data_IF_096151809837
#
_entry.id   IF_096151809837
#
_cell.length_a   1.000
_cell.length_b   1.000
_cell.length_c   1.000
_cell.angle_alpha   90.00
_cell.angle_beta   90.00
_cell.angle_gamma   90.00
#
_symmetry.space_group_name_H-M   'P 1'
#
loop_
_entity.id
_entity.type
_entity.pdbx_description
1 polymer ?
#
# COMPACT_ATOMS: atom_id res chain seq x y z
N UNK A 1 -19.24 10.60 8.94
CA UNK A 1 -19.02 11.98 7.71
C UNK A 1 -20.10 12.42 7.79
N UNK A 2 -20.18 13.82 7.85
CA UNK A 2 -21.52 14.74 7.49
C UNK A 2 -21.59 15.59 7.12
N UNK A 3 -22.11 15.95 6.00
CA UNK A 3 -21.85 16.89 4.26
C UNK A 3 -23.30 17.61 4.94
N UNK A 4 -22.45 18.91 5.22
CA UNK A 4 -24.04 19.78 5.23
C UNK A 4 -24.96 20.77 3.98
N UNK A 5 -23.68 20.17 3.32
CA UNK A 5 -24.39 20.89 1.59
C UNK A 5 -24.70 21.80 0.96
N UNK A 6 -25.19 22.92 2.05
CA UNK A 6 -26.11 24.06 2.08
C UNK A 6 -24.62 25.73 2.49
N UNK A 7 -24.57 26.40 1.48
CA UNK A 7 -24.16 27.39 1.41
C UNK A 7 -24.73 28.23 0.59
N UNK A 8 -26.36 28.87 1.24
CA UNK A 8 -27.32 29.96 0.31
C UNK A 8 -26.91 31.16 0.83
N UNK A 9 -27.55 31.97 0.26
CA UNK A 9 -27.51 33.62 0.95
C UNK A 9 -28.87 34.09 1.22
N UNK A 10 -29.95 32.57 1.09
CA UNK A 10 -31.46 32.95 1.96
C UNK A 10 -31.05 32.40 3.18
N UNK A 11 -29.96 31.89 3.85
CA UNK A 11 -29.76 31.16 5.11
C UNK A 11 -30.61 29.80 5.60
N UNK A 12 -31.10 29.62 4.49
CA UNK A 12 -31.91 28.28 5.21
C UNK A 12 -31.29 26.57 4.61
N UNK A 13 -31.92 26.66 6.33
CA UNK A 13 -30.88 24.94 6.35
C UNK A 13 -31.56 23.77 5.91
N UNK A 14 -33.13 24.41 5.96
CA UNK A 14 -34.06 22.72 5.88
C UNK A 14 -33.83 21.66 6.48
N UNK A 15 -33.37 20.13 6.10
CA UNK A 15 -33.46 18.92 6.88
C UNK A 15 -32.62 19.31 8.45
N UNK A 16 -31.87 20.14 8.42
CA UNK A 16 -31.00 20.15 9.63
C UNK A 16 -32.08 21.45 10.83
N UNK A 17 -33.01 21.52 10.89
CA UNK A 17 -33.51 22.16 11.33
C UNK A 17 -34.23 21.23 12.80
N UNK A 18 -34.71 20.23 12.63
CA UNK A 18 -35.02 19.09 13.19
C UNK A 18 -33.60 18.36 14.32
N UNK A 19 -34.11 19.05 15.55
CA UNK A 19 -33.03 18.56 16.72
C UNK A 19 -32.81 16.95 16.88
N UNK A 20 -33.82 16.47 16.73
CA UNK A 20 -34.07 14.98 17.01
C UNK A 20 -32.92 14.17 15.64
N UNK A 21 -32.78 14.62 14.46
CA UNK A 21 -31.72 14.32 13.64
C UNK A 21 -30.52 14.59 13.56
N UNK A 22 -30.49 16.03 14.45
CA UNK A 22 -28.21 16.35 14.70
C UNK A 22 -28.21 15.32 16.07
N UNK A 23 -29.00 14.96 16.55
CA UNK A 23 -28.69 13.82 18.24
C UNK A 23 -28.43 13.06 17.50
N UNK A 24 -29.23 12.21 16.66
CA UNK A 24 -28.80 10.82 15.47
C UNK A 24 -27.97 10.79 14.99
N UNK A 25 -27.94 12.09 13.79
CA UNK A 25 -26.30 12.13 13.42
C UNK A 25 -25.43 11.91 14.11
N UNK A 26 -25.16 12.98 15.30
CA UNK A 26 -23.74 12.69 16.39
C UNK A 26 -24.19 11.62 16.86
N UNK A 27 -24.64 10.97 17.39
CA UNK A 27 -24.61 9.51 18.20
C UNK A 27 -23.98 7.97 17.39
N UNK A 28 -23.63 8.35 15.71
CA UNK A 28 -23.93 7.34 14.80
C UNK A 28 -21.84 7.14 14.86
N UNK A 29 -21.86 8.22 15.05
CA UNK A 29 -20.26 8.00 14.96
C UNK A 29 -19.33 7.58 16.12
N UNK A 30 -18.23 6.23 15.95
CA UNK A 30 -17.57 5.19 16.98
C UNK A 30 -16.42 5.77 16.90
N UNK A 31 -15.29 5.33 16.09
CA UNK A 31 -14.13 6.20 15.72
C UNK A 31 -13.78 7.75 15.40
N UNK A 32 -14.70 8.12 14.73
CA UNK A 32 -14.36 9.79 13.86
C UNK A 32 -15.99 10.27 13.28
N UNK A 33 -15.46 11.45 13.52
CA UNK A 33 -17.03 12.15 13.54
C UNK A 33 -16.26 13.59 12.69
N UNK A 34 -16.04 13.72 11.32
CA UNK A 34 -16.18 14.62 10.62
C UNK A 34 -17.22 15.54 9.92
N UNK A 35 -17.45 16.95 9.95
CA UNK A 35 -18.76 17.60 9.37
C UNK A 35 -18.08 18.39 9.19
N UNK A 36 -18.87 18.96 6.94
CA UNK A 36 -18.06 19.30 6.09
C UNK A 36 -19.20 20.30 6.03
N UNK A 37 -18.96 21.75 5.90
CA UNK A 37 -20.21 22.72 5.69
C UNK A 37 -20.14 23.90 6.59
N UNK A 38 -20.28 24.95 6.20
CA UNK A 38 -20.85 26.42 6.66
C UNK A 38 -21.07 26.48 8.31
N UNK A 39 -20.54 26.07 9.28
CA UNK A 39 -20.66 25.90 10.53
C UNK A 39 -21.78 27.30 11.62
N UNK A 40 -21.27 28.32 10.49
CA UNK A 40 -21.37 29.83 10.99
C UNK A 40 -23.01 29.64 11.10
N UNK A 41 -23.71 29.26 9.94
CA UNK A 41 -24.85 29.58 8.87
C UNK A 41 -25.71 28.37 10.19
N UNK A 42 -25.05 27.45 10.28
CA UNK A 42 -26.00 26.31 11.54
C UNK A 42 -25.94 26.67 12.78
N UNK A 43 -24.79 27.30 13.45
CA UNK A 43 -25.22 28.20 14.63
C UNK A 43 -26.21 29.09 14.61
N UNK A 44 -26.45 30.17 13.63
CA UNK A 44 -27.26 31.07 13.89
C UNK A 44 -29.01 30.09 13.81
N UNK A 45 -28.97 28.64 13.12
CA UNK A 45 -30.27 28.68 12.86
C UNK A 45 -30.93 27.68 13.79
N UNK A 46 -30.08 27.21 14.82
CA UNK A 46 -30.81 26.03 15.56
C UNK A 46 -30.12 26.58 17.18
N UNK A 47 -30.21 26.19 18.61
CA UNK A 47 -29.94 25.98 19.57
C UNK A 47 -28.85 25.13 19.95
N UNK A 48 -29.15 23.61 19.16
CA UNK A 48 -28.08 22.64 18.90
C UNK A 48 -26.88 22.51 18.00
N UNK A 49 -26.98 23.32 17.24
CA UNK A 49 -25.46 23.59 16.26
C UNK A 49 -24.97 24.75 17.01
N UNK A 50 -25.48 25.28 17.50
CA UNK A 50 -24.77 26.77 18.39
C UNK A 50 -23.90 26.09 19.37
N UNK A 51 -24.73 24.71 20.55
CA UNK A 51 -23.75 24.06 21.46
C UNK A 51 -22.66 23.33 20.96
N UNK A 52 -22.91 22.78 19.81
CA UNK A 52 -22.40 21.96 18.88
C UNK A 52 -20.72 22.55 18.62
N UNK A 53 -21.13 23.94 17.58
CA UNK A 53 -19.83 24.61 17.64
C UNK A 53 -18.86 25.03 18.64
N UNK A 54 -19.69 25.57 19.45
CA UNK A 54 -19.01 26.01 20.71
C UNK A 54 -18.09 25.01 22.03
N UNK A 55 -18.24 23.88 21.42
CA UNK A 55 -18.10 22.37 21.87
C UNK A 55 -16.85 22.05 21.24
N UNK A 56 -16.55 22.31 19.76
CA UNK A 56 -15.96 21.83 18.46
C UNK A 56 -14.59 23.25 18.55
N UNK A 57 -15.43 24.31 19.22
CA UNK A 57 -14.18 25.60 19.21
C UNK A 57 -13.34 25.32 20.44
N UNK A 58 -13.64 24.78 21.48
CA UNK A 58 -13.18 24.46 22.87
C UNK A 58 -11.75 23.29 22.66
N UNK A 59 -12.18 22.66 21.72
CA UNK A 59 -11.27 21.61 21.30
C UNK A 59 -10.35 21.20 20.00
N UNK A 60 -10.26 23.18 19.21
CA UNK A 60 -10.39 23.31 17.98
C UNK A 60 -10.16 22.55 17.04
N UNK A 61 -11.12 21.84 16.76
CA UNK A 61 -11.31 20.98 15.73
C UNK A 61 -12.65 21.67 15.03
N UNK A 62 -12.36 23.26 14.71
CA UNK A 62 -12.95 23.72 13.68
C UNK A 62 -11.77 24.65 12.66
N UNK A 63 -11.98 24.27 11.67
CA UNK A 63 -10.59 24.93 10.92
C UNK A 63 -10.84 24.93 9.15
N UNK A 64 -10.57 25.24 8.13
CA UNK A 64 -10.50 25.03 6.67
C UNK A 64 -9.95 24.02 6.46
N UNK A 65 -9.01 22.95 6.86
CA UNK A 65 -8.18 22.25 6.43
C UNK A 65 -8.87 20.98 7.65
N UNK A 66 -8.49 19.86 6.66
CA UNK A 66 -8.67 18.72 6.65
C UNK A 66 -7.67 17.81 7.16
N UNK A 67 -7.23 17.22 7.97
CA UNK A 67 -5.92 16.07 8.10
C UNK A 67 -6.45 14.83 8.01
N UNK A 68 -5.57 14.16 6.62
CA UNK A 68 -5.90 13.07 6.26
C UNK A 68 -4.65 11.89 6.61
N UNK A 69 -5.00 10.95 6.87
CA UNK A 69 -3.01 10.21 7.33
C UNK A 69 -3.24 9.21 5.92
N UNK A 70 -1.62 9.04 5.73
CA UNK A 70 -1.82 8.26 4.71
C UNK A 70 -2.12 6.50 5.43
N UNK A 71 -2.18 5.56 4.27
CA UNK A 71 -2.77 4.69 4.87
C UNK A 71 -1.63 3.21 5.19
N UNK A 72 -0.14 3.24 4.55
CA UNK A 72 0.91 2.80 4.67
C UNK A 72 2.05 3.57 5.11
N UNK A 73 1.72 5.31 5.60
CA UNK A 73 2.45 6.19 6.81
C UNK A 73 1.47 6.71 7.92
N UNK A 74 1.07 6.22 8.72
CA UNK A 74 -0.24 6.41 9.59
C UNK A 74 -0.09 7.46 10.46
N UNK A 75 1.51 7.78 10.51
CA UNK A 75 1.85 9.07 11.14
C UNK A 75 1.92 10.02 10.61
N UNK A 76 2.11 10.05 9.27
CA UNK A 76 1.97 11.21 8.21
C UNK A 76 0.67 11.57 7.67
N UNK A 77 0.50 13.30 8.28
CA UNK A 77 -0.63 13.86 8.10
C UNK A 77 -0.31 14.56 7.53
N UNK A 78 -1.44 14.64 6.34
CA UNK A 78 -1.57 16.04 5.06
C UNK A 78 -2.37 16.80 5.12
N UNK A 79 -1.93 17.88 5.24
CA UNK A 79 -3.09 18.69 5.66
C UNK A 79 -3.87 19.36 4.13
N UNK A 80 -5.27 19.35 3.96
CA UNK A 80 -5.67 19.71 2.44
C UNK A 80 -7.14 20.08 2.93
N UNK A 81 -7.35 21.13 1.84
CA UNK A 81 -8.43 22.03 2.05
C UNK A 81 -9.45 22.33 1.45
N UNK A 82 -9.86 21.11 -0.43
CA UNK A 82 -10.24 21.12 -1.11
C UNK A 82 -10.30 19.75 -1.26
N UNK A 83 -11.79 18.99 -2.32
CA UNK A 83 -11.31 18.22 -3.04
C UNK A 83 -10.10 17.91 -3.95
N UNK A 84 -9.61 18.51 -4.67
CA UNK A 84 -8.16 17.86 -5.79
C UNK A 84 -7.04 17.89 -4.87
N UNK A 85 -7.15 18.78 -3.69
CA UNK A 85 -5.53 18.28 -2.84
C UNK A 85 -5.96 16.97 -1.97
N UNK A 86 -7.51 16.66 -1.71
CA UNK A 86 -7.31 15.22 -1.52
C UNK A 86 -7.28 14.26 -2.63
N UNK A 87 -7.98 14.32 -3.62
CA UNK A 87 -7.40 13.80 -4.44
C UNK A 87 -6.07 13.34 -5.38
N UNK A 88 -5.31 14.32 -5.31
CA UNK A 88 -3.96 14.44 -5.23
C UNK A 88 -3.11 13.67 -4.09
N UNK A 89 -3.29 13.87 -2.96
CA UNK A 89 -2.59 13.07 -1.54
C UNK A 89 -2.93 11.60 -1.43
N UNK A 90 -4.86 11.16 -2.71
CA UNK A 90 -4.79 9.82 -2.27
C UNK A 90 -4.43 9.19 -3.90
N UNK A 91 -3.96 9.76 -5.16
CA UNK A 91 -3.42 9.60 -5.68
C UNK A 91 -1.66 9.40 -5.86
N UNK A 92 -0.91 9.87 -5.42
CA UNK A 92 0.29 10.23 -5.43
C UNK A 92 0.96 9.91 -4.11
N UNK A 93 -0.21 9.51 -3.10
CA UNK A 93 0.34 8.95 -1.78
C UNK A 93 1.29 9.81 -1.11
N UNK A 94 2.32 9.39 0.03
CA UNK A 94 2.83 10.26 1.03
C UNK A 94 3.91 10.81 0.35
N UNK A 95 4.78 11.87 1.02
CA UNK A 95 7.03 12.04 1.02
C UNK A 95 7.31 11.12 1.30
N UNK A 96 6.82 9.98 1.79
CA UNK A 96 7.92 9.37 2.38
C UNK A 96 8.13 8.16 1.43
N UNK A 97 9.63 7.26 1.91
CA UNK A 97 9.47 5.97 0.98
C UNK A 97 8.21 5.35 1.28
N UNK A 98 8.64 4.50 0.48
CA UNK A 98 7.59 2.88 0.30
C UNK A 98 7.69 2.16 1.36
N UNK A 99 9.16 1.34 0.89
CA UNK A 99 9.88 0.69 2.34
C UNK A 99 9.01 -0.38 2.29
N UNK A 100 8.50 -0.74 1.53
CA UNK A 100 7.88 -2.34 1.14
C UNK A 100 8.55 -2.90 1.31
N UNK A 101 8.24 -4.30 1.48
CA UNK A 101 9.06 -5.89 1.20
C UNK A 101 8.83 -6.06 -0.10
N UNK A 102 9.60 -6.65 -1.34
CA UNK A 102 9.20 -6.78 -2.35
C UNK A 102 9.84 -8.66 -2.46
N UNK A 103 8.91 -9.78 -2.94
CA UNK A 103 8.71 -10.97 -3.52
C UNK A 103 10.14 -11.22 -3.13
N UNK A 104 11.50 -10.61 -4.20
CA UNK A 104 12.24 -11.03 -4.18
C UNK A 104 13.31 -10.31 -3.00
N UNK A 105 12.64 -10.05 -1.83
CA UNK A 105 13.47 -10.04 -0.69
C UNK A 105 13.99 -7.85 -0.43
N UNK A 106 14.12 -7.17 -1.65
CA UNK A 106 14.71 -6.26 -1.80
C UNK A 106 13.18 -4.95 -1.02
N UNK A 107 13.98 -3.73 -0.66
CA UNK A 107 12.82 -3.09 -0.01
C UNK A 107 12.59 -2.20 -1.62
N UNK A 108 10.82 -1.33 -1.52
CA UNK A 108 11.06 -0.71 -2.81
C UNK A 108 11.52 0.62 -1.94
N UNK A 109 12.36 1.65 -3.06
CA UNK A 109 13.24 2.65 -3.13
C UNK A 109 12.44 3.95 -3.70
N UNK A 110 10.99 3.54 -4.15
CA UNK A 110 10.39 4.59 -4.45
C UNK A 110 9.62 5.62 -3.36
N UNK A 111 8.96 6.48 -3.82
CA UNK A 111 8.13 7.17 -2.82
C UNK A 111 6.74 6.08 -2.81
N UNK A 112 6.25 6.76 -1.40
CA UNK A 112 4.57 5.95 -0.88
C UNK A 112 3.76 6.36 -2.65
N UNK A 113 3.29 5.48 -3.16
CA UNK A 113 2.47 5.18 -4.28
C UNK A 113 1.18 4.60 -3.94
N UNK A 114 0.39 5.05 -4.43
CA UNK A 114 -0.96 3.86 -4.46
C UNK A 114 -1.35 2.95 -5.57
N UNK A 115 -0.91 3.58 -6.99
CA UNK A 115 -0.65 2.66 -8.29
C UNK A 115 -0.02 1.96 -8.33
N UNK A 116 -0.47 0.41 -7.84
CA UNK A 116 0.55 -0.55 -7.77
C UNK A 116 1.36 -0.91 -5.93
N UNK A 117 -0.03 -0.78 -5.13
CA UNK A 117 0.37 -1.34 -3.61
C UNK A 117 1.31 -2.75 -3.31
N UNK A 118 1.12 -3.45 -4.38
CA UNK A 118 1.39 -4.81 -3.58
C UNK A 118 2.63 -5.01 -4.65
N UNK A 119 3.18 -4.27 -5.28
CA UNK A 119 4.49 -4.43 -6.49
C UNK A 119 4.23 -5.68 -6.96
N UNK A 120 2.73 -6.18 -7.65
CA UNK A 120 2.54 -7.43 -7.74
C UNK A 120 2.94 -7.81 -9.44
N UNK A 121 2.55 -6.53 -10.45
CA UNK A 121 2.14 -6.80 -12.18
C UNK A 121 3.90 -6.05 -12.70
N UNK A 122 3.43 -4.43 -11.93
CA UNK A 122 4.31 -3.58 -12.86
C UNK A 122 5.58 -3.06 -12.55
N UNK A 123 5.62 -3.43 -11.20
CA UNK A 123 7.03 -3.58 -10.60
C UNK A 123 8.16 -4.14 -10.71
N UNK A 124 9.32 -3.73 -11.38
CA UNK A 124 10.35 -4.41 -11.57
C UNK A 124 11.64 -4.27 -10.92
N UNK A 125 12.22 -4.99 -9.99
CA UNK A 125 13.40 -4.32 -8.81
C UNK A 125 14.39 -4.11 -8.98
N UNK A 126 15.05 -2.87 -9.44
CA UNK A 126 15.92 -2.66 -10.04
C UNK A 126 17.28 -2.01 -8.90
N UNK A 127 17.70 -3.23 -7.74
CA UNK A 127 18.59 -3.28 -6.84
C UNK A 127 19.28 -3.81 -7.36
N UNK A 128 20.42 -4.27 -7.15
CA UNK A 128 21.77 -5.40 -7.29
C UNK A 128 21.38 -7.04 -7.10
N UNK A 129 21.30 -7.69 -7.70
CA UNK A 129 20.87 -8.88 -7.68
C UNK A 129 21.45 -10.15 -6.11
N UNK A 130 20.68 -10.40 -5.28
CA UNK A 130 22.04 -10.84 -4.33
C UNK A 130 21.74 -12.00 -4.26
N UNK A 131 21.31 -12.89 -5.47
CA UNK A 131 21.01 -14.22 -5.35
C UNK A 131 22.53 -14.61 -5.75
N UNK A 132 23.17 -15.84 -5.47
CA UNK A 132 23.83 -16.82 -5.70
C UNK A 132 23.84 -18.00 -7.09
N UNK A 133 24.43 -17.67 -7.74
CA UNK A 133 24.13 -18.38 -9.32
C UNK A 133 24.94 -19.39 -9.46
N UNK A 134 26.05 -20.29 -8.32
CA UNK A 134 26.59 -21.17 -8.74
C UNK A 134 26.47 -21.90 -7.19
N UNK A 135 26.76 -22.95 -7.01
CA UNK A 135 27.73 -23.63 -5.18
C UNK A 135 28.66 -23.04 -4.80
N UNK A 136 29.53 -22.27 -5.88
CA UNK A 136 30.63 -21.11 -5.37
C UNK A 136 30.42 -20.11 -4.64
N UNK A 137 29.25 -19.86 -4.46
CA UNK A 137 28.53 -18.63 -3.94
C UNK A 137 28.84 -17.44 -4.81
N UNK A 138 29.02 -17.10 -6.22
CA UNK A 138 29.32 -16.28 -6.78
C UNK A 138 27.98 -15.54 -6.75
N UNK A 139 28.31 -13.82 -7.05
CA UNK A 139 27.09 -12.89 -6.75
C UNK A 139 26.15 -12.80 -8.17
N UNK A 140 25.00 -12.42 -8.28
CA UNK A 140 24.36 -11.96 -9.70
C UNK A 140 25.05 -11.24 -10.03
N UNK A 141 25.24 -11.11 -11.38
CA UNK A 141 26.32 -9.74 -11.88
C UNK A 141 25.05 -8.39 -12.16
N UNK A 142 23.60 -9.44 -12.40
CA UNK A 142 22.61 -8.02 -12.88
C UNK A 142 21.70 -7.57 -12.10
N UNK A 143 20.99 -6.84 -12.08
CA UNK A 143 19.80 -6.49 -11.50
C UNK A 143 19.16 -7.51 -10.96
N UNK A 144 17.94 -7.36 -9.83
CA UNK A 144 16.98 -8.67 -9.39
C UNK A 144 15.67 -8.79 -9.82
N UNK A 145 15.43 -7.53 -10.70
CA UNK A 145 13.81 -7.55 -11.28
C UNK A 145 14.46 -8.45 -12.63
N UNK A 146 16.00 -8.83 -13.03
CA UNK A 146 15.75 -9.78 -14.22
C UNK A 146 16.46 -11.25 -13.83
N UNK A 147 16.24 -12.01 -14.57
CA UNK A 147 16.62 -13.42 -14.54
C UNK A 147 18.23 -13.39 -14.81
N UNK A 148 18.60 -14.28 -13.43
CA UNK A 148 19.26 -15.20 -13.09
C UNK A 148 20.69 -15.67 -14.42
N UNK A 149 22.13 -15.33 -15.04
CA UNK A 149 22.34 -16.06 -16.08
C UNK A 149 23.15 -16.81 -15.29
N UNK A 150 23.58 -18.37 -15.57
CA UNK A 150 24.50 -19.02 -15.37
C UNK A 150 26.06 -17.85 -15.27
N UNK A 151 26.72 -19.14 -14.36
CA UNK A 151 28.16 -18.20 -14.15
C UNK A 151 29.23 -18.76 -15.23
N UNK A 152 29.69 -17.84 -15.84
CA UNK A 152 30.81 -17.68 -16.52
C UNK A 152 32.55 -17.76 -16.24
N UNK A 153 32.72 -18.01 -14.61
CA UNK A 153 34.03 -18.37 -14.17
C UNK A 153 34.34 -19.66 -14.22
N UNK A 154 35.39 -19.77 -15.24
CA UNK A 154 36.49 -20.80 -15.57
C UNK A 154 36.41 -21.96 -14.47
N UNK A 155 36.22 -22.04 -13.08
CA UNK A 155 36.52 -23.11 -11.82
C UNK A 155 35.48 -23.66 -11.63
N UNK A 156 33.98 -23.32 -12.98
CA UNK A 156 33.02 -24.52 -13.21
C UNK A 156 33.47 -25.73 -13.93
N UNK A 157 34.35 -25.93 -15.09
CA UNK A 157 34.83 -26.59 -16.07
C UNK A 157 35.12 -27.61 -15.64
N UNK A 158 35.63 -28.27 -14.25
CA UNK A 158 36.64 -29.89 -14.11
C UNK A 158 35.07 -30.48 -13.37
N UNK A 159 34.02 -29.95 -13.52
CA UNK A 159 32.57 -31.02 -12.94
C UNK A 159 32.13 -31.58 -14.50
N UNK A 160 32.19 -30.30 -15.74
CA UNK A 160 31.43 -30.81 -16.77
C UNK A 160 32.52 -31.94 -17.99
N UNK A 161 33.53 -32.08 -17.70
CA UNK A 161 34.47 -32.42 -18.52
C UNK A 161 34.10 -34.32 -17.79
N UNK A 162 33.82 -34.61 -16.62
CA UNK A 162 33.71 -35.76 -16.18
C UNK A 162 32.31 -36.39 -16.25
N UNK A 163 31.09 -36.05 -16.11
CA UNK A 163 29.51 -35.84 -16.97
C UNK A 163 29.73 -36.35 -18.22
N UNK A 164 30.23 -35.58 -19.24
CA UNK A 164 30.58 -35.45 -20.69
C UNK A 164 31.09 -37.13 -20.81
N UNK A 165 31.83 -37.18 -20.23
CA UNK A 165 32.46 -38.60 -20.61
C UNK A 165 31.70 -39.80 -20.22
N UNK A 166 30.90 -39.76 -18.81
CA UNK A 166 30.45 -40.75 -18.64
C UNK A 166 28.67 -41.27 -19.35
N UNK A 167 28.87 -40.46 -19.90
CA UNK A 167 27.65 -40.64 -21.20
C UNK A 167 27.72 -41.42 -22.80
N UNK A 168 28.87 -41.66 -22.40
CA UNK A 168 29.31 -42.50 -23.79
C UNK A 168 29.86 -43.93 -23.86
N UNK A 169 29.43 -44.69 -22.55
CA UNK A 169 29.36 -45.88 -22.30
C UNK A 169 27.91 -46.64 -22.31
N UNK A 170 27.45 -47.11 -23.57
CA UNK A 170 25.93 -47.51 -24.12
C UNK A 170 25.13 -48.53 -22.72
N UNK A 171 24.13 -48.52 -23.08
CA UNK A 171 23.25 -49.76 -22.22
C UNK A 171 23.90 -50.84 -22.66
N UNK A 172 23.81 -51.49 -21.70
CA UNK A 172 24.37 -52.77 -21.29
C UNK A 172 22.94 -53.41 -20.52
N UNK A 173 21.73 -53.80 -20.97
CA UNK A 173 20.39 -54.29 -20.40
C UNK A 173 20.81 -55.40 -19.23
N UNK A 174 21.17 -55.63 -18.00
CA UNK A 174 21.00 -56.96 -17.12
C UNK A 174 19.44 -56.32 -16.40
N UNK A 175 18.50 -57.30 -16.79
CA UNK A 175 17.40 -57.29 -15.75
C UNK A 175 17.84 -57.92 -14.64
N UNK A 176 17.74 -57.80 -13.01
CA UNK A 176 17.25 -58.30 -12.52
C UNK A 176 16.02 -57.57 -11.62
N UNK A 177 14.65 -58.13 -10.88
CA UNK A 177 13.69 -57.90 -10.50
C UNK A 177 13.53 -57.02 -9.31
N UNK A 178 12.68 -56.56 -9.03
CA UNK A 178 12.51 -55.24 -7.58
C UNK A 178 10.93 -54.34 -8.02
N UNK A 179 9.96 -54.94 -7.82
CA UNK A 179 8.58 -53.94 -7.96
C UNK A 179 9.08 -53.05 -6.32
N UNK A 180 8.43 -51.81 -6.52
CA UNK A 180 7.96 -51.07 -5.32
C UNK A 180 7.19 -49.93 -5.61
N UNK A 181 5.76 -49.78 -5.51
CA UNK A 181 5.25 -48.58 -5.70
C UNK A 181 5.64 -47.18 -4.65
N UNK A 182 5.36 -46.32 -5.18
CA UNK A 182 5.36 -45.28 -4.18
C UNK A 182 5.14 -43.65 -4.89
N UNK A 183 3.26 -43.35 -4.75
CA UNK A 183 2.74 -42.43 -3.80
C UNK A 183 3.33 -41.68 -3.75
N UNK A 184 2.96 -39.82 -4.76
CA UNK A 184 2.27 -38.72 -4.78
C UNK A 184 2.22 -38.24 -3.03
N UNK A 185 2.55 -37.33 -2.63
CA UNK A 185 2.02 -36.12 -2.00
C UNK A 185 3.00 -35.06 -2.81
#
# INVERSE_FOLDING_TARGET
LLSLVRSNNERKVGFLKMENRVCVALSRARDGFYIIGNMNLLALNTKIWFEVKHSLLRIDAIGKRLSISCQHHPHILTSVTDGYEIEEAVEEGCTRLCEAQLRCGHFCPYQCHSNDRSHGREYMCRAKCQRQICGSNHPCPKICGLMCSPCTHEDHDLSRILLWAAGAVGDAVVSAGGWLLGKIF
#
